data_IF_943161957779
#
_entry.id   IF_943161957779
#
_cell.length_a   1.000
_cell.length_b   1.000
_cell.length_c   1.000
_cell.angle_alpha   90.00
_cell.angle_beta   90.00
_cell.angle_gamma   90.00
#
_symmetry.space_group_name_H-M   'P 1'
#
loop_
_entity.id
_entity.type
_entity.pdbx_description
1 polymer ?
#
# COMPACT_ATOMS: atom_id res chain seq x y z
N UNK A 1 -101.62 40.72 20.73
CA UNK A 1 -100.69 41.28 19.30
C UNK A 1 -99.74 42.46 19.63
N UNK A 2 -99.82 43.35 19.51
CA UNK A 2 -98.57 44.15 19.68
C UNK A 2 -97.95 44.38 21.11
N UNK A 3 -98.69 44.06 22.16
CA UNK A 3 -97.52 43.42 23.41
C UNK A 3 -96.27 42.53 23.30
N UNK A 4 -96.93 41.47 22.39
CA UNK A 4 -96.02 39.89 22.21
C UNK A 4 -94.76 40.68 21.43
N UNK A 5 -95.45 41.30 19.87
CA UNK A 5 -94.25 42.09 19.15
C UNK A 5 -92.85 42.78 20.07
N UNK A 6 -93.81 43.25 20.89
CA UNK A 6 -92.23 44.08 21.74
C UNK A 6 -91.59 43.62 22.53
N UNK A 7 -91.92 42.16 22.81
CA UNK A 7 -91.13 41.42 23.72
C UNK A 7 -90.33 40.66 22.99
N UNK A 8 -90.78 40.69 21.86
CA UNK A 8 -89.83 39.36 21.06
C UNK A 8 -88.63 40.05 20.38
N UNK A 9 -89.12 41.32 19.97
CA UNK A 9 -88.50 42.86 19.52
C UNK A 9 -87.30 42.61 20.46
N UNK A 10 -87.53 43.07 22.01
CA UNK A 10 -86.63 43.17 22.90
C UNK A 10 -85.44 42.10 23.51
N UNK A 11 -86.28 40.70 23.09
CA UNK A 11 -85.22 39.65 23.48
C UNK A 11 -84.05 39.10 22.51
N UNK A 12 -85.05 39.80 20.92
CA UNK A 12 -83.67 39.81 19.81
C UNK A 12 -83.00 40.97 20.04
N UNK A 13 -83.21 42.24 20.33
CA UNK A 13 -82.46 43.19 20.88
C UNK A 13 -81.06 42.58 21.82
N UNK A 14 -81.53 41.80 22.53
CA UNK A 14 -80.53 41.73 23.72
C UNK A 14 -79.75 40.66 22.86
N UNK A 15 -79.86 39.93 22.23
CA UNK A 15 -79.21 38.38 21.49
C UNK A 15 -78.19 39.06 20.70
N UNK A 16 -78.28 40.61 19.90
CA UNK A 16 -77.67 41.01 19.08
C UNK A 16 -76.79 41.70 19.95
N UNK A 17 -77.00 41.89 21.22
CA UNK A 17 -76.12 43.09 21.75
C UNK A 17 -74.96 41.84 22.84
N UNK A 18 -75.65 41.01 22.72
CA UNK A 18 -74.80 39.66 23.95
C UNK A 18 -73.73 39.50 22.52
N UNK A 19 -74.40 39.23 21.23
CA UNK A 19 -73.26 38.36 20.32
C UNK A 19 -72.26 40.19 19.93
N UNK A 20 -72.71 40.91 19.76
CA UNK A 20 -71.65 42.43 19.29
C UNK A 20 -71.07 41.96 20.72
N UNK A 21 -71.04 41.77 21.89
CA UNK A 21 -69.88 41.63 23.15
C UNK A 21 -68.77 41.01 22.94
N UNK A 22 -70.15 39.57 22.65
CA UNK A 22 -68.94 38.64 22.31
C UNK A 22 -67.61 38.24 20.89
N UNK A 23 -68.50 39.20 20.04
CA UNK A 23 -67.37 39.73 19.12
C UNK A 23 -66.09 40.39 19.31
N UNK A 24 -66.63 41.60 20.27
CA UNK A 24 -65.39 42.64 20.56
C UNK A 24 -64.43 42.02 21.80
N UNK A 25 -64.93 40.97 22.58
CA UNK A 25 -63.73 40.19 23.51
C UNK A 25 -63.35 39.13 22.36
N UNK A 26 -63.59 38.59 21.26
CA UNK A 26 -63.03 38.14 20.44
C UNK A 26 -62.30 38.95 19.62
N UNK A 27 -62.22 40.18 19.55
CA UNK A 27 -61.27 41.08 18.54
C UNK A 27 -60.37 41.65 19.76
N UNK A 28 -60.71 41.66 20.82
CA UNK A 28 -59.65 42.26 22.01
C UNK A 28 -58.91 40.86 21.98
N UNK A 29 -59.26 39.85 21.80
CA UNK A 29 -58.18 38.40 22.02
C UNK A 29 -57.42 38.70 20.85
N UNK A 30 -58.11 38.27 19.56
CA UNK A 30 -56.97 38.21 18.35
C UNK A 30 -55.84 39.97 18.08
N UNK A 31 -56.46 40.83 18.39
CA UNK A 31 -55.41 42.18 18.83
C UNK A 31 -53.98 41.74 19.95
N UNK A 32 -54.48 40.55 20.90
CA UNK A 32 -53.44 40.26 21.91
C UNK A 32 -52.54 39.31 21.03
N UNK A 33 -53.45 38.15 20.49
CA UNK A 33 -52.52 37.62 19.87
C UNK A 33 -51.57 38.10 18.42
N UNK A 34 -52.19 39.59 17.48
CA UNK A 34 -51.26 39.63 16.82
C UNK A 34 -50.25 40.56 17.84
N UNK A 35 -50.46 41.69 18.60
CA UNK A 35 -49.60 42.13 19.53
C UNK A 35 -48.27 41.18 19.61
N UNK A 36 -48.52 40.01 20.24
CA UNK A 36 -47.65 39.00 21.07
C UNK A 36 -46.80 38.68 19.87
N UNK A 37 -47.66 37.91 18.53
CA UNK A 37 -47.09 37.24 17.01
C UNK A 37 -46.07 37.84 16.84
N UNK A 38 -45.86 39.52 16.51
CA UNK A 38 -45.34 40.89 16.38
C UNK A 38 -44.18 41.30 17.11
N UNK A 39 -44.23 41.13 18.30
CA UNK A 39 -43.22 41.02 19.44
C UNK A 39 -42.61 39.62 19.06
N UNK A 40 -43.20 38.53 19.01
CA UNK A 40 -42.40 37.63 18.73
C UNK A 40 -41.87 37.37 17.51
N UNK A 41 -41.55 38.21 16.17
CA UNK A 41 -41.19 37.99 15.43
C UNK A 41 -40.51 39.17 15.34
N UNK A 42 -40.51 40.22 16.25
CA UNK A 42 -39.40 41.33 16.05
C UNK A 42 -38.22 41.06 16.74
N UNK A 43 -38.18 40.17 18.09
CA UNK A 43 -37.23 39.04 18.38
C UNK A 43 -36.78 38.60 17.91
N UNK A 44 -37.06 37.90 16.75
CA UNK A 44 -36.36 36.69 16.00
C UNK A 44 -35.46 37.43 14.77
N UNK A 45 -36.36 38.42 14.54
CA UNK A 45 -35.61 39.44 13.49
C UNK A 45 -34.36 40.10 14.19
N UNK A 46 -33.96 40.29 15.65
CA UNK A 46 -33.15 41.01 16.37
C UNK A 46 -31.88 40.18 16.39
N UNK A 47 -32.60 38.68 16.88
CA UNK A 47 -31.86 37.32 16.80
C UNK A 47 -31.13 37.16 15.77
N UNK A 48 -31.83 37.63 14.57
CA UNK A 48 -30.80 37.36 12.85
C UNK A 48 -29.80 38.42 12.72
N UNK A 49 -30.55 39.50 13.44
CA UNK A 49 -29.61 41.10 13.19
C UNK A 49 -28.19 40.73 13.78
N UNK A 50 -28.48 40.55 15.09
CA UNK A 50 -27.30 40.56 15.85
C UNK A 50 -25.93 39.27 15.44
N UNK A 51 -26.78 38.18 14.96
CA UNK A 51 -25.46 37.18 13.82
C UNK A 51 -24.77 38.02 12.84
N UNK A 52 -23.78 38.14 13.24
CA UNK A 52 -22.43 38.91 12.47
C UNK A 52 -22.47 38.02 11.01
N UNK A 53 -22.37 38.34 9.83
CA UNK A 53 -22.24 37.85 8.93
C UNK A 53 -21.29 36.56 8.92
N UNK A 54 -21.29 35.55 8.82
CA UNK A 54 -20.10 34.65 8.99
C UNK A 54 -19.39 34.77 7.20
N UNK A 55 -18.18 35.37 7.23
CA UNK A 55 -17.49 34.94 5.74
C UNK A 55 -16.92 33.87 6.06
N UNK A 56 -16.74 32.47 5.32
CA UNK A 56 -16.33 31.55 5.26
C UNK A 56 -14.67 31.75 4.82
N UNK A 57 -13.64 31.20 6.01
CA UNK A 57 -12.40 31.44 5.36
C UNK A 57 -12.51 30.30 4.17
N UNK A 58 -12.00 31.44 3.04
CA UNK A 58 -11.68 30.86 1.99
C UNK A 58 -10.56 30.62 1.33
N UNK A 59 -9.75 31.28 1.73
CA UNK A 59 -8.12 31.49 1.62
C UNK A 59 -7.42 30.40 2.35
N UNK A 60 -7.80 30.42 3.31
CA UNK A 60 -7.47 28.60 4.18
C UNK A 60 -7.64 27.46 3.81
N UNK A 61 -9.17 27.14 2.98
CA UNK A 61 -9.39 26.66 2.76
C UNK A 61 -8.62 26.20 1.18
N UNK A 62 -8.59 27.26 0.45
CA UNK A 62 -7.57 27.07 -0.99
C UNK A 62 -5.93 26.56 -0.64
N UNK A 63 -5.53 27.26 0.53
CA UNK A 63 -4.22 27.21 0.96
C UNK A 63 -3.77 25.48 1.38
N UNK A 64 -5.09 25.01 2.31
CA UNK A 64 -4.84 23.58 2.44
C UNK A 64 -5.50 23.01 1.76
N UNK A 65 -5.82 23.42 0.32
CA UNK A 65 -6.43 22.67 -0.80
C UNK A 65 -5.15 22.31 -1.29
N UNK A 66 -4.61 22.88 -1.74
CA UNK A 66 -2.73 23.47 -2.26
C UNK A 66 -2.27 22.57 -2.01
N UNK A 67 -1.91 22.49 0.00
CA UNK A 67 -1.00 21.93 0.52
C UNK A 67 -0.84 20.37 0.10
N UNK A 68 -2.07 19.80 0.51
CA UNK A 68 -2.93 18.42 0.46
C UNK A 68 -2.88 17.57 -1.01
N UNK A 69 -2.56 18.90 -2.11
CA UNK A 69 -2.00 18.54 -3.63
C UNK A 69 -0.36 18.54 -3.50
N UNK A 70 0.20 19.39 -2.91
CA UNK A 70 1.76 18.95 -2.82
C UNK A 70 2.14 17.73 -1.87
N UNK A 71 1.16 17.21 -0.92
CA UNK A 71 1.70 16.10 0.05
C UNK A 71 1.35 15.13 -1.40
N UNK A 72 -0.25 14.93 -1.75
CA UNK A 72 -0.39 13.56 -2.57
C UNK A 72 0.94 13.59 -3.32
N UNK A 73 1.05 14.50 -4.12
CA UNK A 73 2.08 14.45 -5.33
C UNK A 73 3.89 14.22 -4.75
N UNK A 74 3.81 14.54 -3.67
CA UNK A 74 5.72 13.48 -2.75
C UNK A 74 5.33 12.43 -2.45
N UNK A 75 3.84 12.02 -1.70
CA UNK A 75 3.41 10.49 -1.46
C UNK A 75 4.00 9.61 -3.00
N UNK A 76 3.04 10.23 -4.01
CA UNK A 76 3.46 9.21 -5.49
C UNK A 76 4.92 9.08 -5.98
N UNK A 77 5.11 10.07 -5.66
CA UNK A 77 7.01 10.75 -6.03
C UNK A 77 7.97 8.85 -4.93
N UNK A 78 7.52 9.32 -3.55
CA UNK A 78 8.13 8.37 -2.82
C UNK A 78 7.58 6.79 -3.24
N UNK A 79 6.46 6.63 -3.65
CA UNK A 79 5.79 5.53 -4.35
C UNK A 79 6.43 4.43 -5.47
N UNK A 80 6.76 5.62 -6.37
CA UNK A 80 7.90 5.43 -7.56
C UNK A 80 8.97 5.20 -7.21
N UNK A 81 9.30 5.62 -6.34
CA UNK A 81 10.75 5.24 -6.01
C UNK A 81 11.28 4.22 -5.13
N UNK A 82 10.37 3.87 -4.39
CA UNK A 82 9.85 2.74 -3.67
C UNK A 82 9.86 1.69 -4.36
N UNK A 83 8.96 1.72 -5.46
CA UNK A 83 8.69 0.38 -6.45
C UNK A 83 10.08 0.50 -7.45
N UNK A 84 10.61 1.38 -7.89
CA UNK A 84 12.26 1.13 -8.78
C UNK A 84 13.13 0.47 -7.73
N UNK A 85 13.29 0.82 -6.24
CA UNK A 85 14.37 0.30 -5.66
C UNK A 85 13.22 -0.82 -4.87
N UNK A 86 12.28 -1.78 -5.28
CA UNK A 86 11.74 -2.81 -5.03
C UNK A 86 12.08 -4.00 -5.88
N UNK A 87 12.17 -3.18 -7.30
CA UNK A 87 12.59 -3.37 -8.45
C UNK A 87 14.11 -4.32 -8.15
N UNK A 88 14.74 -3.32 -8.22
CA UNK A 88 16.00 -3.60 -8.04
C UNK A 88 16.14 -4.06 -7.48
N UNK A 89 16.17 -4.59 -5.99
CA UNK A 89 16.31 -5.49 -4.71
C UNK A 89 15.85 -6.87 -5.14
N UNK A 90 14.97 -7.08 -6.09
CA UNK A 90 14.36 -8.11 -6.50
C UNK A 90 14.93 -8.51 -7.69
N UNK A 91 15.84 -8.07 -8.51
CA UNK A 91 17.02 -8.61 -9.33
C UNK A 91 18.24 -8.86 -8.31
N UNK A 92 18.51 -8.15 -7.43
CA UNK A 92 19.68 -8.68 -6.69
C UNK A 92 19.37 -9.91 -5.79
N UNK A 93 17.65 -10.36 -5.48
CA UNK A 93 17.94 -11.45 -4.83
C UNK A 93 18.04 -12.32 -6.01
N UNK A 94 17.40 -12.32 -6.96
CA UNK A 94 17.64 -13.05 -8.25
C UNK A 94 18.93 -13.10 -8.11
N UNK A 95 19.53 -12.45 -8.44
CA UNK A 95 21.32 -12.86 -8.52
C UNK A 95 21.92 -13.58 -7.55
N UNK A 96 21.79 -13.32 -6.47
CA UNK A 96 21.74 -13.98 -5.08
C UNK A 96 21.51 -15.40 -4.89
N UNK A 97 20.48 -15.74 -5.43
CA UNK A 97 19.39 -17.25 -5.70
C UNK A 97 20.92 -17.66 -6.91
N UNK A 98 20.31 -17.05 -8.43
CA UNK A 98 21.57 -17.73 -8.96
C UNK A 98 22.79 -18.31 -8.68
N UNK A 99 24.00 -17.12 -7.98
CA UNK A 99 25.20 -17.21 -6.78
C UNK A 99 25.22 -18.52 -6.09
N UNK A 100 24.13 -18.50 -4.96
CA UNK A 100 23.58 -19.72 -4.18
C UNK A 100 23.58 -21.27 -4.75
N UNK A 101 23.20 -21.27 -6.19
CA UNK A 101 22.61 -22.64 -6.47
C UNK A 101 23.74 -22.81 -7.48
N UNK A 102 24.34 -22.07 -8.41
CA UNK A 102 25.48 -22.29 -8.68
C UNK A 102 26.88 -23.11 -7.67
N UNK A 103 27.15 -22.34 -6.40
CA UNK A 103 28.02 -22.53 -5.29
C UNK A 103 27.41 -23.82 -4.84
N UNK A 104 26.12 -24.26 -4.72
CA UNK A 104 25.80 -25.61 -4.21
C UNK A 104 25.69 -26.72 -5.18
N UNK A 105 25.68 -26.92 -6.83
CA UNK A 105 26.27 -27.47 -8.02
C UNK A 105 27.42 -27.84 -7.45
N UNK A 106 28.19 -26.79 -7.37
CA UNK A 106 29.55 -27.02 -7.42
C UNK A 106 30.25 -27.76 -6.15
N UNK A 107 29.54 -27.54 -4.97
CA UNK A 107 29.94 -28.00 -3.94
C UNK A 107 29.72 -29.44 -3.73
N UNK A 108 27.90 -29.61 -4.43
CA UNK A 108 27.55 -31.34 -5.15
C UNK A 108 29.03 -32.14 -5.96
N UNK A 109 29.64 -31.08 -6.84
CA UNK A 109 30.59 -31.96 -7.62
C UNK A 109 31.53 -32.10 -6.75
N UNK A 110 31.75 -31.37 -6.06
CA UNK A 110 33.55 -31.90 -4.90
C UNK A 110 33.32 -32.64 -4.34
N UNK A 111 31.84 -33.18 -3.42
CA UNK A 111 31.93 -33.77 -2.87
C UNK A 111 31.43 -35.43 -3.99
N UNK A 112 31.47 -35.34 -5.15
CA UNK A 112 31.36 -36.62 -5.92
C UNK A 112 32.83 -36.60 -6.45
N UNK A 113 33.53 -35.89 -6.42
CA UNK A 113 35.05 -36.00 -6.66
C UNK A 113 36.06 -36.85 -5.65
N UNK A 114 35.46 -36.11 -3.99
CA UNK A 114 35.85 -36.64 -3.22
C UNK A 114 35.51 -38.13 -2.97
N UNK A 115 34.16 -38.11 -3.19
CA UNK A 115 33.67 -39.64 -3.35
C UNK A 115 34.51 -40.53 -4.27
N UNK A 116 35.15 -39.65 -5.57
CA UNK A 116 35.92 -41.11 -5.95
C UNK A 116 37.29 -41.40 -5.42
N UNK A 117 37.52 -40.42 -4.90
CA UNK A 117 38.51 -40.61 -4.40
C UNK A 117 38.69 -41.40 -3.37
N UNK A 118 37.71 -41.54 -2.45
CA UNK A 118 37.16 -42.73 -1.32
C UNK A 118 36.87 -43.91 -2.26
N UNK A 119 36.49 -43.98 -3.17
CA UNK A 119 36.33 -45.22 -3.89
C UNK A 119 37.67 -46.10 -4.78
N UNK A 120 38.14 -44.87 -4.65
CA UNK A 120 40.41 -45.22 -5.25
C UNK A 120 40.69 -45.14 -4.46
N UNK A 121 40.23 -45.63 -2.92
CA UNK A 121 41.71 -46.39 -1.65
C UNK A 121 41.55 -45.14 -0.64
N UNK A 122 41.07 -43.90 -0.48
CA UNK A 122 41.25 -43.22 0.14
C UNK A 122 40.19 -42.87 1.21
N UNK A 123 39.92 -43.71 2.35
CA UNK A 123 38.94 -44.23 2.90
C UNK A 123 38.50 -43.30 3.39
N UNK A 124 39.76 -42.53 4.16
CA UNK A 124 39.42 -40.93 5.36
C UNK A 124 39.49 -39.81 4.35
N UNK A 125 39.71 -39.28 3.16
CA UNK A 125 39.95 -38.24 2.78
C UNK A 125 38.73 -36.78 3.07
N UNK A 126 37.55 -36.98 3.27
CA UNK A 126 36.49 -37.01 3.39
C UNK A 126 37.05 -35.68 4.98
N UNK A 127 37.67 -36.93 6.14
CA UNK A 127 37.50 -35.98 7.08
C UNK A 127 39.22 -34.98 7.00
N UNK A 128 40.24 -35.45 6.25
CA UNK A 128 41.12 -34.74 5.95
C UNK A 128 41.36 -33.78 5.35
N UNK A 129 39.92 -33.46 4.25
CA UNK A 129 40.06 -32.29 3.47
C UNK A 129 39.17 -31.64 4.44
N UNK A 130 38.20 -32.12 5.10
CA UNK A 130 37.04 -31.01 6.22
C UNK A 130 38.45 -30.41 7.30
N UNK A 131 39.38 -31.25 7.70
CA UNK A 131 40.33 -30.87 8.88
C UNK A 131 41.34 -29.40 8.11
N UNK A 132 42.29 -29.80 7.19
CA UNK A 132 42.53 -28.78 5.91
C UNK A 132 41.52 -27.74 6.02
N UNK A 133 40.67 -27.54 5.70
CA UNK A 133 39.54 -26.13 5.63
C UNK A 133 39.15 -26.08 6.37
N UNK A 134 39.05 -26.26 7.93
CA UNK A 134 38.70 -25.28 9.00
C UNK A 134 39.53 -25.12 9.96
N UNK A 135 41.37 -25.48 9.40
CA UNK A 135 42.23 -25.02 10.09
C UNK A 135 43.41 -23.79 8.96
N UNK A 136 42.62 -23.40 8.03
CA UNK A 136 43.53 -22.58 7.09
C UNK A 136 44.13 -21.46 7.69
N UNK A 137 43.70 -20.65 8.45
CA UNK A 137 44.25 -19.76 9.71
C UNK A 137 45.36 -20.35 10.64
N UNK A 138 45.35 -21.76 10.54
CA UNK A 138 47.07 -22.18 10.90
C UNK A 138 48.02 -22.32 9.82
N UNK A 139 47.71 -22.07 8.84
CA UNK A 139 49.05 -22.12 7.98
C UNK A 139 49.34 -20.73 7.57
N UNK A 140 50.86 -20.91 7.06
CA UNK A 140 51.56 -19.54 6.62
C UNK A 140 51.13 -19.37 5.65
N UNK A 141 51.10 -20.19 4.55
CA UNK A 141 50.87 -20.36 2.77
C UNK A 141 49.78 -20.93 2.76
N UNK A 142 49.03 -21.02 1.68
CA UNK A 142 48.19 -21.51 0.59
C UNK A 142 48.43 -23.01 0.54
N UNK A 143 47.52 -23.86 0.91
CA UNK A 143 47.63 -25.73 0.47
C UNK A 143 46.65 -25.70 -0.41
N UNK A 144 46.91 -26.56 -0.88
CA UNK A 144 46.19 -27.27 -2.39
C UNK A 144 45.78 -28.58 -1.74
N UNK A 145 44.80 -28.92 -1.80
CA UNK A 145 44.14 -30.27 -2.30
C UNK A 145 42.78 -30.80 -1.95
N UNK A 146 43.01 -32.12 -1.61
CA UNK A 146 43.28 -32.82 -2.31
C UNK A 146 43.95 -32.84 -4.02
N UNK A 147 44.57 -32.96 -4.92
CA UNK A 147 45.48 -32.43 -5.87
C UNK A 147 44.30 -32.91 -7.19
N UNK A 148 43.48 -33.79 -6.96
CA UNK A 148 42.08 -34.11 -7.93
C UNK A 148 41.33 -32.68 -8.18
N UNK A 149 41.07 -32.34 -6.96
CA UNK A 149 40.07 -31.18 -6.64
C UNK A 149 40.60 -29.69 -7.13
N UNK A 150 41.73 -29.68 -7.26
CA UNK A 150 42.57 -28.55 -7.75
C UNK A 150 42.85 -28.61 -9.69
N UNK A 151 42.70 -29.53 -9.90
CA UNK A 151 42.71 -30.07 -11.84
C UNK A 151 41.76 -29.99 -12.25
N UNK A 152 41.53 -29.09 -13.73
CA UNK A 152 40.59 -29.19 -13.94
C UNK A 152 40.74 -29.16 -15.46
N UNK A 153 40.11 -30.40 -16.21
CA UNK A 153 40.39 -30.80 -17.48
C UNK A 153 39.56 -30.59 -18.52
N UNK A 154 39.32 -29.98 -19.71
CA UNK A 154 38.34 -29.67 -20.86
C UNK A 154 38.02 -31.27 -21.29
N UNK A 155 38.76 -31.78 -21.42
CA UNK A 155 38.49 -32.67 -22.65
C UNK A 155 38.26 -34.31 -22.26
N UNK A 156 37.26 -35.27 -22.09
CA UNK A 156 37.29 -36.23 -21.82
C UNK A 156 38.39 -37.47 -21.79
N UNK A 157 38.85 -37.47 -23.11
CA UNK A 157 39.91 -37.82 -23.54
C UNK A 157 41.19 -37.63 -22.91
N UNK A 158 41.36 -36.58 -22.77
CA UNK A 158 42.35 -35.67 -21.59
C UNK A 158 42.78 -36.44 -20.78
N UNK A 159 41.60 -36.26 -20.08
CA UNK A 159 41.39 -36.28 -18.46
C UNK A 159 41.97 -37.87 -18.36
N UNK A 160 41.64 -38.87 -19.27
CA UNK A 160 41.72 -40.53 -19.29
C UNK A 160 43.56 -40.37 -19.46
N UNK A 161 44.13 -39.47 -20.39
CA UNK A 161 45.40 -39.50 -20.08
C UNK A 161 46.68 -38.99 -18.87
N UNK A 162 45.35 -38.25 -18.43
CA UNK A 162 46.22 -37.81 -17.06
C UNK A 162 45.82 -38.53 -16.12
N UNK A 163 44.82 -39.46 -15.97
CA UNK A 163 44.53 -40.13 -14.67
C UNK A 163 45.53 -41.22 -15.04
N UNK A 164 45.70 -41.76 -16.09
CA UNK A 164 46.38 -42.91 -16.54
C UNK A 164 47.66 -42.57 -16.64
N UNK A 165 48.49 -41.27 -16.20
CA UNK A 165 49.58 -40.94 -16.69
C UNK A 165 50.15 -40.37 -14.91
N UNK A 166 49.59 -39.82 -14.60
CA UNK A 166 49.63 -39.41 -12.92
C UNK A 166 49.50 -40.71 -12.43
N UNK A 167 50.29 -40.83 -11.01
CA UNK A 167 50.57 -42.38 -9.93
C UNK A 167 49.26 -41.63 -9.12
N UNK A 168 48.41 -42.90 -8.85
CA UNK A 168 47.17 -42.60 -8.17
C UNK A 168 47.19 -41.33 -6.73
N UNK A 169 48.24 -41.86 -6.28
CA UNK A 169 48.95 -41.26 -4.73
C UNK A 169 48.86 -39.97 -4.80
N UNK A 170 49.23 -39.34 -5.84
CA UNK A 170 49.51 -37.92 -6.23
C UNK A 170 48.21 -37.24 -6.28
N UNK A 171 46.84 -37.78 -7.05
CA UNK A 171 45.41 -37.41 -6.66
C UNK A 171 44.91 -37.44 -5.53
N UNK A 172 45.10 -37.91 -4.35
CA UNK A 172 44.75 -37.50 -3.26
C UNK A 172 45.63 -37.21 -1.90
N UNK A 173 46.74 -36.92 -2.60
CA UNK A 173 47.60 -35.63 -1.96
C UNK A 173 47.77 -34.03 -2.17
N UNK A 174 47.89 -33.85 -0.72
CA UNK A 174 47.62 -32.75 -0.24
C UNK A 174 49.61 -31.65 -0.42
N UNK A 175 49.29 -30.40 -1.14
CA UNK A 175 50.37 -29.96 -1.64
C UNK A 175 50.02 -28.81 -0.76
N UNK A 176 51.83 -28.62 -0.02
CA UNK A 176 52.33 -27.58 0.41
C UNK A 176 53.71 -26.46 0.12
N UNK A 177 53.34 -25.33 0.13
CA UNK A 177 54.63 -24.47 0.07
C UNK A 177 55.34 -24.17 1.15
N UNK A 178 55.34 -24.31 2.03
CA UNK A 178 56.65 -24.22 3.28
C UNK A 178 56.74 -25.49 3.56
N UNK A 179 58.20 -25.41 4.48
CA UNK A 179 58.78 -26.74 5.02
C UNK A 179 57.54 -26.35 6.29
N UNK A 180 57.44 -25.70 7.31
CA UNK A 180 56.67 -25.58 8.63
C UNK A 180 55.28 -25.98 8.20
N UNK A 181 54.86 -25.64 7.32
CA UNK A 181 53.67 -26.28 6.93
C UNK A 181 52.81 -27.46 6.37
N UNK A 182 54.10 -28.11 6.06
CA UNK A 182 54.60 -29.50 5.27
C UNK A 182 54.77 -30.47 6.65
N UNK A 183 55.22 -30.19 7.96
CA UNK A 183 55.38 -30.29 9.21
C UNK A 183 54.08 -30.77 9.80
N UNK A 184 53.17 -29.86 9.77
CA UNK A 184 51.96 -29.39 10.91
C UNK A 184 51.14 -30.23 10.10
N UNK A 185 50.90 -30.43 8.51
CA UNK A 185 50.45 -31.63 8.05
C UNK A 185 50.76 -32.76 7.86
N UNK A 186 51.86 -33.28 8.10
CA UNK A 186 52.33 -34.52 8.22
C UNK A 186 52.00 -35.18 9.79
N UNK A 187 52.48 -34.38 10.56
CA UNK A 187 51.61 -35.05 12.31
C UNK A 187 50.17 -35.25 12.04
N UNK A 188 49.09 -33.91 11.81
CA UNK A 188 47.65 -34.09 11.47
C UNK A 188 47.16 -35.32 10.61
N UNK A 189 47.54 -35.36 9.53
CA UNK A 189 47.39 -36.19 8.66
C UNK A 189 47.90 -37.42 8.65
N UNK A 190 48.51 -38.08 9.06
CA UNK A 190 48.98 -39.02 9.04
C UNK A 190 47.97 -40.11 9.87
N UNK A 191 47.10 -39.93 10.51
CA UNK A 191 45.95 -40.62 10.92
C UNK A 191 45.21 -40.72 9.59
N UNK A 192 45.18 -40.28 8.33
CA UNK A 192 44.24 -40.10 7.49
C UNK A 192 44.55 -40.93 6.57
N UNK A 193 45.92 -41.20 6.55
CA UNK A 193 46.67 -41.80 5.61
C UNK A 193 46.70 -41.35 4.03
N UNK A 194 46.86 -40.07 4.33
CA UNK A 194 47.09 -38.85 3.23
C UNK A 194 48.37 -38.32 2.67
N UNK A 195 48.91 -38.74 1.60
CA UNK A 195 50.08 -38.28 1.28
C UNK A 195 50.46 -36.58 1.38
N UNK A 196 51.37 -36.13 1.48
CA UNK A 196 51.78 -34.85 1.40
C UNK A 196 52.73 -34.66 0.41
N UNK A 197 52.85 -33.87 -0.39
CA UNK A 197 53.79 -33.22 -1.52
C UNK A 197 54.41 -31.77 -1.20
N UNK A 198 55.74 -31.42 -1.63
CA UNK A 198 55.96 -30.47 -1.36
C UNK A 198 56.25 -29.78 -2.76
N UNK A 199 55.80 -28.14 -2.36
CA UNK A 199 56.45 -27.70 -3.60
C UNK A 199 57.80 -27.06 -3.55
N UNK A 200 58.49 -27.36 -4.52
CA UNK A 200 59.92 -27.02 -4.15
C UNK A 200 59.98 -26.01 -5.30
N UNK A 201 59.69 -24.90 -4.77
CA UNK A 201 59.76 -24.11 -5.54
C UNK A 201 61.11 -22.48 -5.70
N UNK A 202 62.55 -23.88 -5.46
CA UNK A 202 63.52 -22.90 -6.17
C UNK A 202 64.13 -22.75 -7.50
N UNK A 203 63.84 -23.50 -7.88
CA UNK A 203 64.07 -23.61 -9.39
C UNK A 203 62.85 -23.37 -10.28
N UNK A 204 63.23 -21.86 -11.25
CA UNK A 204 62.41 -21.24 -11.91
C UNK A 204 61.29 -22.84 -12.93
N UNK A 205 60.71 -22.67 -13.29
CA UNK A 205 59.79 -23.31 -14.14
C UNK A 205 60.57 -24.36 -14.96
N UNK A 206 60.92 -25.15 -15.04
CA UNK A 206 61.86 -26.47 -16.12
C UNK A 206 60.98 -26.79 -17.04
N UNK A 207 59.81 -26.04 -16.78
CA UNK A 207 58.38 -26.41 -18.15
C UNK A 207 59.92 -26.63 -19.50
N UNK A 208 60.29 -27.95 -19.97
CA UNK A 208 60.56 -27.54 -21.33
C UNK A 208 60.14 -26.86 -21.89
N UNK A 209 60.71 -25.65 -22.87
CA UNK A 209 60.19 -24.65 -23.71
C UNK A 209 59.37 -25.60 -24.89
N UNK A 210 57.99 -25.16 -24.96
CA UNK A 210 57.11 -25.33 -25.96
C UNK A 210 57.56 -26.18 -27.26
N UNK A 211 58.50 -27.15 -27.94
CA UNK A 211 59.23 -27.29 -29.12
C UNK A 211 58.34 -28.24 -29.60
N UNK A 212 56.71 -27.50 -30.14
CA UNK A 212 56.32 -28.65 -31.36
C UNK A 212 56.78 -28.09 -32.19
N UNK A 213 57.93 -29.12 -32.91
CA UNK A 213 58.38 -28.69 -34.41
C UNK A 213 57.38 -28.89 -35.45
N UNK A 214 57.57 -28.38 -36.46
CA UNK A 214 56.35 -28.51 -37.72
C UNK A 214 56.84 -30.43 -38.40
N UNK A 215 58.05 -31.10 -38.13
CA UNK A 215 57.96 -32.46 -38.11
C UNK A 215 56.86 -32.69 -36.97
N UNK A 216 56.93 -33.00 -35.70
CA UNK A 216 56.22 -33.21 -34.71
C UNK A 216 54.44 -33.29 -35.63
N UNK A 217 54.28 -31.91 -35.76
CA UNK A 217 53.00 -31.51 -36.24
C UNK A 217 52.75 -32.60 -37.39
N UNK A 218 53.75 -32.89 -38.71
CA UNK A 218 53.69 -33.68 -39.56
C UNK A 218 53.53 -35.22 -39.61
N UNK A 219 53.70 -35.68 -37.92
CA UNK A 219 53.49 -36.84 -37.38
C UNK A 219 52.13 -37.13 -36.52
N UNK A 220 51.49 -35.71 -37.00
CA UNK A 220 50.24 -36.09 -36.03
C UNK A 220 50.45 -35.71 -34.76
N UNK A 221 51.03 -35.30 -33.80
CA UNK A 221 51.12 -34.58 -32.68
C UNK A 221 50.73 -33.09 -32.16
N UNK A 222 50.08 -33.02 -30.98
CA UNK A 222 49.18 -32.28 -31.18
C UNK A 222 48.93 -30.77 -30.45
N UNK A 223 49.57 -31.73 -29.31
CA UNK A 223 49.58 -30.77 -27.99
C UNK A 223 50.69 -31.39 -27.52
N UNK A 224 51.10 -31.42 -25.42
CA UNK A 224 51.60 -31.81 -24.56
C UNK A 224 50.63 -31.62 -23.62
N UNK A 225 50.87 -32.65 -22.82
CA UNK A 225 49.76 -33.22 -21.90
C UNK A 225 49.78 -31.62 -20.63
N UNK A 226 50.79 -31.07 -20.45
CA UNK A 226 50.56 -29.75 -19.92
C UNK A 226 49.73 -28.61 -20.03
N UNK A 227 49.25 -28.86 -21.66
CA UNK A 227 48.74 -27.88 -22.30
C UNK A 227 47.31 -28.11 -21.49
N UNK A 228 46.96 -29.59 -21.79
CA UNK A 228 45.35 -29.66 -21.55
C UNK A 228 45.02 -29.64 -20.50
N UNK A 229 45.70 -28.97 -19.48
CA UNK A 229 44.57 -28.98 -18.08
C UNK A 229 45.10 -27.79 -17.35
N UNK A 230 44.04 -27.09 -17.01
CA UNK A 230 44.34 -26.29 -16.00
C UNK A 230 44.04 -26.69 -14.29
N UNK A 231 45.34 -25.81 -13.70
CA UNK A 231 45.76 -26.11 -12.36
C UNK A 231 46.45 -25.03 -11.61
N UNK A 232 46.25 -24.42 -10.31
CA UNK A 232 47.32 -23.62 -9.86
C UNK A 232 48.56 -23.78 -9.97
N UNK A 233 50.04 -22.96 -10.52
CA UNK A 233 51.01 -22.50 -10.41
C UNK A 233 51.92 -23.98 -9.80
N UNK A 234 51.81 -23.91 -8.55
CA UNK A 234 52.24 -24.85 -7.64
C UNK A 234 51.55 -26.17 -7.86
N UNK A 235 50.28 -26.18 -8.28
CA UNK A 235 49.97 -27.77 -8.38
C UNK A 235 50.73 -28.44 -9.74
N UNK A 236 50.65 -27.34 -10.91
CA UNK A 236 51.55 -27.76 -11.97
C UNK A 236 52.29 -28.12 -11.93
N UNK A 237 53.42 -27.65 -11.07
CA UNK A 237 54.51 -27.46 -10.75
C UNK A 237 54.77 -29.04 -10.28
N UNK A 238 54.27 -29.41 -9.68
CA UNK A 238 53.89 -30.60 -8.62
C UNK A 238 53.96 -31.71 -9.48
N UNK A 239 53.24 -31.76 -10.49
CA UNK A 239 52.35 -32.79 -11.66
C UNK A 239 54.02 -33.04 -12.53
N UNK A 240 54.30 -31.82 -13.15
CA UNK A 240 55.50 -31.69 -14.12
C UNK A 240 56.97 -32.30 -12.97
N UNK A 241 57.47 -32.24 -11.77
CA UNK A 241 58.08 -32.63 -10.96
C UNK A 241 58.28 -34.13 -10.89
N UNK A 242 56.44 -34.47 -10.22
CA UNK A 242 56.82 -35.76 -9.43
C UNK A 242 56.10 -36.62 -10.87
N UNK A 243 55.17 -36.38 -11.80
CA UNK A 243 55.07 -37.26 -13.15
C UNK A 243 55.40 -36.87 -14.28
N UNK A 244 56.21 -35.97 -14.94
CA UNK A 244 56.79 -35.20 -15.83
C UNK A 244 55.89 -34.90 -16.91
N UNK A 245 54.91 -35.12 -16.43
CA UNK A 245 53.46 -33.95 -17.69
C UNK A 245 54.30 -33.67 -18.92
N UNK A 246 55.43 -32.56 -18.35
CA UNK A 246 55.98 -31.81 -19.77
C UNK A 246 56.83 -32.68 -20.56
N UNK A 247 56.90 -33.58 -20.41
CA UNK A 247 57.89 -34.44 -21.63
C UNK A 247 56.48 -36.16 -22.15
N UNK A 248 55.50 -35.86 -21.71
CA UNK A 248 54.16 -36.37 -22.53
C UNK A 248 53.49 -35.71 -23.75
N UNK A 249 53.58 -36.33 -24.27
CA UNK A 249 52.90 -35.83 -25.41
C UNK A 249 51.50 -36.50 -26.32
N UNK A 250 50.60 -35.48 -26.92
CA UNK A 250 49.33 -36.00 -27.61
C UNK A 250 49.52 -36.45 -28.76
N UNK A 251 49.17 -37.06 -29.66
CA UNK A 251 49.09 -37.45 -30.67
C UNK A 251 47.35 -38.14 -31.17
N UNK A 252 47.22 -37.51 -32.72
CA UNK A 252 46.07 -38.31 -32.95
C UNK A 252 46.12 -39.78 -33.59
N UNK A 253 45.15 -39.89 -34.39
CA UNK A 253 45.37 -41.68 -34.82
C UNK A 253 46.49 -41.90 -36.08
N UNK A 254 46.69 -40.80 -36.62
CA UNK A 254 48.10 -40.52 -37.57
C UNK A 254 49.71 -40.63 -36.96
N UNK A 255 49.86 -40.20 -35.95
CA UNK A 255 51.05 -40.82 -34.49
C UNK A 255 50.69 -42.04 -33.88
N UNK A 256 49.34 -42.42 -34.55
CA UNK A 256 49.67 -43.86 -33.94
C UNK A 256 49.97 -45.02 -35.37
N UNK A 257 49.45 -44.81 -36.01
CA UNK A 257 49.98 -45.52 -37.44
C UNK A 257 51.91 -44.87 -38.15
N UNK A 258 52.15 -43.81 -37.27
CA UNK A 258 53.51 -43.28 -37.35
C UNK A 258 54.18 -43.02 -36.43
N UNK A 259 53.98 -44.31 -35.60
CA UNK A 259 54.40 -44.51 -33.95
C UNK A 259 55.98 -44.60 -34.02
N UNK A 260 56.23 -45.80 -34.97
CA UNK A 260 58.22 -46.02 -35.15
C UNK A 260 59.13 -44.36 -35.55
N UNK A 261 58.11 -43.22 -36.17
CA UNK A 261 58.80 -42.63 -36.64
C UNK A 261 58.78 -41.18 -35.69
N UNK A 262 57.68 -41.53 -35.05
CA UNK A 262 58.38 -40.59 -33.43
C UNK A 262 58.47 -40.96 -32.51
N UNK A 263 59.25 -41.78 -32.90
CA UNK A 263 60.52 -42.71 -31.36
C UNK A 263 61.68 -41.78 -32.31
N UNK A 264 61.62 -41.98 -33.44
CA UNK A 264 63.10 -41.16 -34.03
C UNK A 264 63.50 -39.87 -33.50
N UNK A 265 62.44 -38.63 -33.23
CA UNK A 265 62.24 -37.41 -33.11
C UNK A 265 62.65 -37.21 -31.77
N UNK A 266 63.02 -38.08 -30.76
CA UNK A 266 63.29 -38.28 -29.31
C UNK A 266 62.17 -38.30 -28.27
N UNK A 267 61.34 -38.34 -28.62
CA UNK A 267 59.91 -38.62 -27.53
C UNK A 267 60.08 -40.12 -27.05
N UNK A 268 59.88 -39.89 -26.00
CA UNK A 268 59.67 -41.24 -25.21
C UNK A 268 58.27 -41.55 -24.48
N UNK A 269 57.16 -40.32 -24.66
CA UNK A 269 56.34 -41.06 -23.92
C UNK A 269 55.33 -40.46 -24.72
N UNK A 270 54.33 -41.07 -25.72
CA UNK A 270 53.14 -40.44 -26.62
C UNK A 270 51.81 -40.89 -26.40
N UNK A 271 50.58 -40.17 -26.01
CA UNK A 271 49.11 -40.47 -26.09
C UNK A 271 48.58 -40.69 -27.45
N UNK A 272 47.79 -41.50 -27.54
CA UNK A 272 46.87 -41.91 -29.32
C UNK A 272 45.41 -41.59 -28.16
N UNK A 273 44.33 -41.79 -29.46
CA UNK A 273 42.99 -41.91 -28.96
C UNK A 273 42.66 -43.29 -28.45
N UNK A 274 44.11 -44.98 -28.70
CA UNK A 274 43.83 -45.65 -28.22
C UNK A 274 44.89 -46.12 -27.48
N UNK A 275 46.21 -46.23 -28.00
CA UNK A 275 47.06 -46.65 -27.36
C UNK A 275 48.02 -45.50 -26.27
N UNK A 276 48.67 -45.93 -25.48
CA UNK A 276 50.07 -45.17 -24.77
C UNK A 276 51.21 -45.92 -25.32
N UNK A 277 51.84 -45.12 -25.82
CA UNK A 277 53.20 -45.58 -26.33
C UNK A 277 54.35 -45.01 -25.15
N UNK A 278 54.96 -45.90 -24.30
CA UNK A 278 56.09 -45.40 -23.66
C UNK A 278 57.44 -46.19 -24.00
N UNK A 279 58.30 -45.32 -24.59
CA UNK A 279 59.80 -46.01 -25.26
C UNK A 279 60.38 -45.84 -24.06
N UNK A 280 61.76 -47.26 -23.80
CA UNK A 280 62.92 -47.22 -23.08
C UNK A 280 64.46 -47.44 -23.29
N UNK A 281 64.84 -46.58 -22.98
CA UNK A 281 66.42 -46.83 -24.17
C UNK A 281 67.09 -48.05 -22.80
N UNK A 282 67.38 -48.69 -22.90
CA UNK A 282 68.42 -49.77 -21.79
C UNK A 282 69.77 -49.05 -21.72
N UNK A 283 69.67 -48.75 -20.50
CA UNK A 283 71.12 -48.09 -19.93
C UNK A 283 72.42 -49.12 -19.84
N UNK A 284 72.48 -50.42 -20.24
CA UNK A 284 73.05 -51.08 -20.36
C UNK A 284 73.69 -51.43 -21.94
N UNK A 285 72.41 -51.84 -22.50
CA UNK A 285 72.58 -52.36 -23.79
C UNK A 285 72.21 -50.88 -24.64
N UNK A 286 71.83 -50.26 -24.69
CA UNK A 286 71.39 -49.29 -25.91
C UNK A 286 69.78 -49.51 -26.83
N UNK A 287 69.36 -50.53 -26.52
CA UNK A 287 68.33 -51.38 -27.10
C UNK A 287 66.97 -50.25 -26.39
N UNK A 288 66.28 -50.16 -27.88
CA UNK A 288 65.02 -49.63 -27.53
C UNK A 288 63.65 -50.42 -27.18
N UNK A 289 63.27 -50.49 -25.94
CA UNK A 289 61.82 -51.48 -26.16
C UNK A 289 60.86 -50.43 -25.76
N UNK A 290 60.00 -50.53 -26.44
CA UNK A 290 58.29 -49.99 -26.24
C UNK A 290 57.51 -50.84 -25.62
N UNK A 291 56.78 -50.41 -24.67
CA UNK A 291 55.80 -50.76 -23.87
C UNK A 291 54.36 -49.74 -24.75
N UNK A 292 53.41 -50.53 -25.01
CA UNK A 292 52.06 -50.25 -25.20
C UNK A 292 50.89 -50.56 -24.31
N UNK A 293 50.34 -50.07 -23.74
CA UNK A 293 49.51 -49.72 -23.38
C UNK A 293 47.72 -49.44 -23.49
N UNK A 294 46.76 -49.62 -23.24
CA UNK A 294 45.93 -49.19 -23.87
C UNK A 294 44.98 -48.44 -22.81
N UNK A 295 44.27 -47.26 -23.52
CA UNK A 295 43.76 -46.15 -22.63
C UNK A 295 42.67 -46.58 -21.73
N UNK A 296 42.63 -46.50 -20.62
CA UNK A 296 41.42 -46.39 -19.75
C UNK A 296 40.57 -45.48 -19.79
N UNK A 297 38.85 -45.38 -19.84
CA UNK A 297 38.59 -44.33 -19.77
C UNK A 297 38.59 -43.59 -18.17
N UNK A 298 38.42 -42.26 -17.86
CA UNK A 298 38.64 -41.61 -16.77
C UNK A 298 37.81 -41.78 -15.78
N UNK A 299 38.17 -42.72 -14.34
CA UNK A 299 37.29 -42.75 -13.33
C UNK A 299 37.34 -41.51 -12.37
N UNK A 300 38.18 -40.72 -12.59
CA UNK A 300 38.43 -39.80 -11.56
C UNK A 300 37.96 -38.58 -11.86
N UNK A 301 38.32 -38.25 -12.83
CA UNK A 301 37.76 -36.59 -13.59
C UNK A 301 36.34 -37.02 -14.58
N UNK A 302 35.34 -37.53 -14.01
CA UNK A 302 34.12 -37.50 -14.34
C UNK A 302 33.31 -36.17 -13.90
N UNK A 303 33.81 -35.33 -13.41
CA UNK A 303 33.39 -33.92 -12.92
C UNK A 303 33.60 -32.71 -13.15
N UNK A 304 33.66 -31.82 -14.02
CA UNK A 304 34.49 -30.30 -14.07
C UNK A 304 34.41 -29.90 -13.19
N UNK A 305 35.41 -29.42 -12.30
CA UNK A 305 34.66 -28.38 -11.21
C UNK A 305 36.00 -27.65 -11.30
N UNK A 306 36.03 -26.20 -11.44
CA UNK A 306 36.88 -24.95 -11.08
C UNK A 306 37.12 -24.65 -9.56
N UNK A 307 38.20 -24.70 -8.96
CA UNK A 307 38.05 -24.06 -7.78
C UNK A 307 38.29 -22.49 -7.64
N UNK A 308 38.96 -22.04 -8.42
CA UNK A 308 38.80 -20.27 -8.94
C UNK A 308 37.78 -19.47 -8.67
N UNK A 309 36.58 -20.65 -9.22
CA UNK A 309 35.45 -20.33 -9.69
C UNK A 309 34.54 -20.28 -8.40
N UNK A 310 35.29 -21.16 -7.09
CA UNK A 310 34.32 -21.01 -6.23
C UNK A 310 34.52 -19.98 -5.38
N UNK A 311 35.75 -19.17 -5.48
CA UNK A 311 35.83 -18.65 -4.10
C UNK A 311 35.87 -16.93 -5.20
N UNK A 312 35.60 -16.64 -6.20
CA UNK A 312 35.09 -16.02 -6.80
C UNK A 312 33.40 -15.71 -6.61
N UNK A 313 32.43 -17.24 -6.90
CA UNK A 313 31.48 -17.06 -6.69
C UNK A 313 30.93 -16.42 -4.93
N UNK A 314 32.22 -17.02 -4.21
CA UNK A 314 31.26 -16.57 -2.66
C UNK A 314 31.82 -15.05 -2.39
N UNK A 315 32.98 -14.45 -3.22
CA UNK A 315 33.07 -13.23 -3.16
C UNK A 315 31.67 -11.84 -3.71
N UNK A 316 31.66 -12.82 -4.99
CA UNK A 316 30.07 -12.07 -5.49
C UNK A 316 29.02 -12.62 -4.78
N UNK A 317 28.34 -13.54 -4.24
CA UNK A 317 27.41 -13.25 -3.00
C UNK A 317 27.48 -12.55 -2.20
N UNK A 318 28.81 -12.44 -1.40
CA UNK A 318 28.98 -12.13 -0.30
C UNK A 318 28.63 -10.50 -0.41
N UNK A 319 28.51 -9.76 -1.76
CA UNK A 319 28.94 -8.51 -2.54
C UNK A 319 27.04 -8.49 -2.75
N UNK A 320 26.58 -9.68 -3.39
CA UNK A 320 25.08 -9.05 -3.57
C UNK A 320 24.66 -9.24 -1.99
N UNK A 321 24.81 -10.27 -1.17
CA UNK A 321 24.10 -9.94 0.21
C UNK A 321 24.48 -8.51 0.77
N UNK A 322 25.16 -8.11 0.55
CA UNK A 322 25.69 -6.55 1.43
C UNK A 322 24.91 -5.57 0.50
N UNK A 323 24.83 -5.32 -0.66
CA UNK A 323 23.76 -4.90 -1.58
C UNK A 323 22.39 -5.07 -1.63
N UNK A 324 21.81 -5.82 -1.23
CA UNK A 324 20.59 -6.70 -0.53
C UNK A 324 20.46 -5.60 0.95
N UNK A 325 21.04 -6.43 1.37
CA UNK A 325 20.76 -5.76 3.07
C UNK A 325 20.84 -4.04 2.99
N UNK A 326 21.74 -3.28 2.11
CA UNK A 326 21.60 -1.62 1.93
C UNK A 326 20.22 -1.01 1.35
N UNK A 327 20.33 -2.10 0.24
CA UNK A 327 18.57 -1.98 -0.83
C UNK A 327 17.57 -2.06 0.36
N UNK A 328 17.35 -2.96 1.17
CA UNK A 328 16.50 -3.08 1.90
C UNK A 328 16.81 -2.16 3.30
N UNK A 329 17.78 -1.68 3.79
CA UNK A 329 17.49 -0.44 4.34
C UNK A 329 17.03 0.86 4.16
N UNK A 330 17.15 1.15 3.05
CA UNK A 330 16.93 1.85 1.96
C UNK A 330 15.53 2.22 1.81
N UNK A 331 15.11 1.18 1.66
CA UNK A 331 13.44 0.50 1.33
C UNK A 331 12.74 1.21 2.64
N UNK A 332 13.52 0.51 3.64
CA UNK A 332 12.71 1.08 5.19
C UNK A 332 12.76 2.55 5.76
N UNK A 333 13.77 3.25 4.73
CA UNK A 333 13.83 4.70 5.43
C UNK A 333 13.09 5.44 4.39
N UNK A 334 12.74 5.13 3.09
CA UNK A 334 12.02 5.57 1.84
C UNK A 334 10.28 4.96 3.13
N UNK A 335 10.19 3.95 3.15
CA UNK A 335 8.32 3.74 3.88
C UNK A 335 8.34 4.58 4.96
N UNK A 336 9.22 5.08 5.65
CA UNK A 336 8.96 6.11 6.76
C UNK A 336 8.71 7.23 6.89
N UNK A 337 9.49 7.50 5.18
CA UNK A 337 9.09 8.57 4.83
C UNK A 337 7.72 8.93 4.16
N UNK A 338 7.43 7.97 3.23
CA UNK A 338 6.05 7.71 2.54
C UNK A 338 5.14 7.85 4.49
N UNK A 339 4.98 7.27 5.54
CA UNK A 339 4.34 6.89 6.17
C UNK A 339 4.29 8.58 6.96
N UNK A 340 5.24 9.84 7.33
CA UNK A 340 5.60 10.63 7.42
C UNK A 340 4.79 11.62 6.64
N UNK A 341 4.69 12.03 4.95
CA UNK A 341 3.70 12.76 4.60
C UNK A 341 2.18 11.74 4.55
N UNK A 342 1.99 10.43 4.47
CA UNK A 342 0.71 10.60 4.82
C UNK A 342 0.27 10.77 5.83
N UNK A 343 1.12 11.04 6.99
CA UNK A 343 -0.10 11.37 8.50
C UNK A 343 0.31 13.14 8.42
N UNK A 344 0.89 14.29 7.90
CA UNK A 344 0.92 15.09 7.72
C UNK A 344 -0.55 15.57 6.76
N UNK A 345 -0.51 14.47 5.67
CA UNK A 345 -1.95 14.80 4.66
C UNK A 345 -2.96 14.83 5.48
N UNK A 346 -3.29 13.50 6.23
CA UNK A 346 -4.54 13.63 7.05
C UNK A 346 -4.58 14.23 8.06
N UNK A 347 -3.08 14.76 8.50
CA UNK A 347 -3.42 16.15 9.59
C UNK A 347 -4.12 17.52 8.58
N UNK A 348 -3.85 17.71 7.54
CA UNK A 348 -4.04 19.12 6.65
C UNK A 348 -5.85 18.82 6.13
N UNK A 349 -6.31 17.30 5.89
CA UNK A 349 -7.42 16.89 5.89
C UNK A 349 -8.34 16.89 6.75
N UNK A 350 -7.95 16.51 8.64
CA UNK A 350 -8.70 16.94 9.40
C UNK A 350 -8.93 18.07 9.29
N UNK A 351 -8.13 19.19 9.53
CA UNK A 351 -8.38 20.46 9.31
C UNK A 351 -9.30 21.36 8.69
N UNK A 352 -9.22 20.87 7.58
CA UNK A 352 -9.79 20.97 6.09
C UNK A 352 -11.51 20.82 6.64
N UNK A 353 -11.69 19.75 6.84
CA UNK A 353 -12.20 18.38 7.56
C UNK A 353 -13.66 19.77 8.93
N UNK A 354 -12.70 20.03 9.21
CA UNK A 354 -12.81 20.91 11.09
C UNK A 354 -13.96 22.10 10.78
N UNK A 355 -12.88 23.16 9.45
CA UNK A 355 -13.39 24.36 9.01
C UNK A 355 -14.73 23.98 8.06
N UNK A 356 -14.30 23.05 7.28
CA UNK A 356 -16.18 22.50 6.42
C UNK A 356 -17.41 22.82 7.13
N UNK A 357 -17.07 21.78 8.49
CA UNK A 357 -17.88 21.33 9.54
C UNK A 357 -18.23 22.77 10.34
N UNK A 358 -17.48 23.65 10.77
CA UNK A 358 -17.88 25.07 10.98
C UNK A 358 -18.83 25.72 10.17
N UNK A 359 -18.19 26.05 9.26
CA UNK A 359 -19.20 26.76 7.65
C UNK A 359 -20.42 26.12 8.04
N UNK A 360 -21.14 24.79 7.91
CA UNK A 360 -21.59 23.98 7.45
C UNK A 360 -22.74 24.70 8.69
N UNK A 361 -22.16 23.96 10.16
CA UNK A 361 -23.05 24.59 11.05
C UNK A 361 -23.57 26.11 11.04
N UNK A 362 -22.33 27.32 11.09
CA UNK A 362 -23.01 28.52 11.47
C UNK A 362 -23.78 28.44 9.91
N UNK A 363 -24.12 28.09 8.62
CA UNK A 363 -24.32 28.29 8.10
C UNK A 363 -26.11 27.53 8.16
N UNK A 364 -25.92 26.78 8.92
CA UNK A 364 -27.57 25.86 9.22
C UNK A 364 -27.86 26.57 10.48
N UNK A 365 -27.79 27.56 11.28
CA UNK A 365 -27.81 28.21 12.70
C UNK A 365 -28.50 29.26 11.88
N UNK A 366 -28.06 29.73 10.75
CA UNK A 366 -29.06 30.97 10.11
C UNK A 366 -29.97 30.50 9.35
N UNK A 367 -30.21 29.73 8.66
CA UNK A 367 -31.61 28.82 7.96
C UNK A 367 -32.16 28.59 9.13
N UNK A 368 -31.76 27.79 10.07
CA UNK A 368 -32.80 27.82 11.01
C UNK A 368 -33.58 29.20 11.82
N UNK A 369 -32.50 30.27 12.12
CA UNK A 369 -33.39 31.50 12.15
C UNK A 369 -34.20 32.18 10.94
N UNK A 370 -34.14 32.13 10.22
CA UNK A 370 -34.67 32.29 9.04
C UNK A 370 -35.60 31.77 8.67
N UNK A 371 -35.68 30.61 9.15
CA UNK A 371 -36.91 29.50 9.10
C UNK A 371 -37.86 30.12 10.15
N UNK A 372 -37.43 30.20 11.19
CA UNK A 372 -38.40 30.81 12.44
C UNK A 372 -38.53 32.20 12.09
N UNK A 373 -37.92 32.69 11.63
CA UNK A 373 -38.70 34.45 11.01
C UNK A 373 -39.53 33.87 9.76
N UNK A 374 -39.74 32.98 8.97
CA UNK A 374 -40.69 32.44 8.01
C UNK A 374 -41.43 32.36 8.44
N UNK A 375 -41.87 31.30 9.55
CA UNK A 375 -42.82 30.53 9.89
C UNK A 375 -43.67 31.59 10.77
N UNK A 376 -42.74 32.51 11.81
CA UNK A 376 -43.51 33.49 12.56
C UNK A 376 -43.96 34.83 11.47
N UNK A 377 -43.78 35.22 10.76
CA UNK A 377 -44.47 36.16 9.45
C UNK A 377 -45.15 35.28 8.88
N UNK A 378 -45.74 34.09 8.31
CA UNK A 378 -46.61 33.25 7.81
C UNK A 378 -48.13 33.65 8.88
N UNK A 379 -47.42 32.47 10.36
CA UNK A 379 -48.14 32.59 11.52
C UNK A 379 -49.01 34.01 11.62
N UNK A 380 -48.61 35.46 11.79
CA UNK A 380 -48.57 36.26 11.74
C UNK A 380 -49.81 36.69 10.85
N UNK A 381 -49.74 36.94 9.38
CA UNK A 381 -49.80 36.70 8.18
C UNK A 381 -51.71 36.08 8.18
N UNK A 382 -51.74 34.73 8.63
CA UNK A 382 -52.66 33.79 8.98
C UNK A 382 -53.58 34.51 9.61
N UNK A 383 -53.15 34.84 11.41
CA UNK A 383 -53.74 35.59 12.30
C UNK A 383 -54.43 37.12 11.82
N UNK A 384 -53.64 37.49 10.67
CA UNK A 384 -54.19 38.86 10.12
C UNK A 384 -55.41 38.91 9.12
N UNK A 385 -55.44 37.30 8.95
CA UNK A 385 -56.37 36.97 7.59
C UNK A 385 -57.62 36.23 8.20
N UNK A 386 -57.40 35.77 9.72
CA UNK A 386 -58.37 35.46 10.64
C UNK A 386 -59.72 36.09 10.07
N UNK A 387 -60.22 35.68 9.77
CA UNK A 387 -61.64 36.63 9.13
C UNK A 387 -61.91 38.51 9.78
N UNK A 388 -62.50 39.40 8.77
CA UNK A 388 -62.96 40.21 8.90
C UNK A 388 -64.48 40.03 9.78
N UNK A 389 -63.88 40.32 11.52
CA UNK A 389 -64.40 40.12 12.47
C UNK A 389 -64.93 42.32 12.61
N UNK A 390 -64.46 42.66 11.70
CA UNK A 390 -65.01 44.13 11.48
C UNK A 390 -65.99 44.20 10.54
N UNK A 391 -66.01 43.56 9.43
CA UNK A 391 -67.22 43.19 8.73
C UNK A 391 -68.18 43.12 9.28
N UNK A 392 -68.39 42.03 9.97
CA UNK A 392 -69.07 40.91 10.69
C UNK A 392 -70.01 41.64 11.80
N UNK A 393 -68.97 42.47 12.56
CA UNK A 393 -69.56 43.51 13.69
C UNK A 393 -70.21 44.69 13.13
N UNK A 394 -70.15 45.01 11.73
CA UNK A 394 -70.54 46.06 10.86
C UNK A 394 -72.01 45.84 10.66
N UNK A 395 -72.00 44.38 10.11
CA UNK A 395 -73.72 44.12 9.71
C UNK A 395 -74.12 43.53 11.08
N UNK A 396 -73.84 43.41 12.18
CA UNK A 396 -74.59 43.28 13.80
C UNK A 396 -74.82 44.57 14.01
N UNK A 397 -73.78 45.64 13.72
CA UNK A 397 -74.59 47.06 14.22
C UNK A 397 -75.32 47.55 13.48
N UNK A 398 -75.54 47.13 11.72
CA UNK A 398 -77.03 47.62 11.28
C UNK A 398 -77.69 46.99 11.38
N UNK A 399 -77.78 45.49 11.44
CA UNK A 399 -78.99 45.10 11.94
C UNK A 399 -79.35 45.37 13.79
N UNK A 400 -78.62 45.87 14.62
CA UNK A 400 -78.93 46.36 15.71
C UNK A 400 -79.73 47.41 15.46
N UNK A 401 -79.31 48.66 14.81
CA UNK A 401 -79.72 49.85 14.43
C UNK A 401 -81.52 49.57 13.78
N UNK A 402 -81.51 48.54 12.77
CA UNK A 402 -82.85 48.34 11.83
C UNK A 402 -83.78 47.67 13.39
N UNK A 403 -83.39 46.99 14.22
CA UNK A 403 -83.88 46.43 15.02
C UNK A 403 -84.38 47.07 16.10
N UNK A 404 -83.65 48.57 16.84
CA UNK A 404 -84.26 49.08 17.10
C UNK A 404 -85.46 50.46 16.89
N UNK A 405 -84.65 50.86 15.37
CA UNK A 405 -85.81 51.50 14.42
C UNK A 405 -87.15 50.74 14.46
N UNK A 406 -86.99 49.39 14.44
CA UNK A 406 -88.44 48.68 14.29
C UNK A 406 -89.26 48.68 15.43
N UNK A 407 -88.15 48.74 17.07
CA UNK A 407 -89.00 48.90 18.82
C UNK A 407 -89.24 50.12 18.31
N UNK A 408 -88.92 50.93 18.10
CA UNK A 408 -89.35 52.58 18.11
C UNK A 408 -91.09 52.62 17.16
N UNK A 409 -90.74 51.70 15.75
CA UNK A 409 -92.38 52.07 15.65
C UNK A 409 -93.22 51.18 16.21
N UNK A 410 -92.77 49.94 16.67
CA UNK A 410 -93.84 49.44 17.54
C UNK A 410 -94.11 50.19 18.68
N UNK A 411 -93.15 50.36 19.09
CA UNK A 411 -93.74 51.19 20.67
C UNK A 411 -94.80 52.66 20.64
N UNK A 412 -94.40 53.59 18.97
CA UNK A 412 -95.31 54.63 18.39
C UNK A 412 -96.54 54.11 18.32
N UNK A 413 -96.74 52.28 18.17
CA UNK A 413 -98.13 52.32 17.61
C UNK A 413 -98.51 51.79 18.35
N UNK A 414 -98.53 51.08 19.88
CA UNK A 414 -98.31 51.05 21.10
C UNK A 414 -99.24 51.91 22.02
N UNK A 415 -98.41 53.43 21.53
CA UNK A 415 -98.72 54.63 22.08
C UNK A 415 -99.63 55.31 21.43
N UNK A 416 -99.70 55.19 20.57
CA UNK A 416 -100.92 55.24 19.42
C UNK A 416 -102.42 54.65 19.85
N UNK A 417 -102.48 53.43 20.03
CA UNK A 417 -103.77 52.86 20.50
C UNK A 417 -103.95 53.13 21.96
N UNK A 418 -103.13 53.46 22.73
CA UNK A 418 -102.98 54.14 24.13
C UNK A 418 -103.93 55.52 24.46
N UNK A 419 -103.42 56.24 23.20
CA UNK A 419 -104.08 57.71 22.72
C UNK A 419 -105.47 57.72 22.18
N UNK A 420 -105.75 56.74 21.41
CA UNK A 420 -107.14 56.05 20.86
C UNK A 420 -108.01 55.86 21.73
N UNK A 421 -107.26 54.74 23.10
CA UNK A 421 -108.28 54.37 24.17
C UNK A 421 -108.22 55.39 25.06
N UNK A 422 -107.47 56.61 25.12
CA UNK A 422 -107.91 57.67 26.30
C UNK A 422 -109.03 58.44 25.67
N UNK A 423 -108.39 58.80 24.09
CA UNK A 423 -109.75 59.57 23.11
C UNK A 423 -111.10 59.11 23.49
N UNK A 424 -110.95 57.83 23.43
CA UNK A 424 -112.41 56.96 23.63
C UNK A 424 -113.03 56.68 24.99
N UNK A 425 -111.89 57.23 25.88
CA UNK A 425 -112.38 57.62 27.58
C UNK A 425 -113.28 58.77 27.82
N UNK A 426 -112.35 59.63 27.58
CA UNK A 426 -112.96 60.78 27.13
C UNK A 426 -114.22 61.39 26.64
N UNK A 427 -113.74 60.55 25.23
CA UNK A 427 -115.69 60.95 24.43
C UNK A 427 -116.29 60.78 25.09
N UNK A 428 -116.49 59.80 25.91
CA UNK A 428 -117.71 59.21 26.99
C UNK A 428 -118.54 60.34 27.55
N UNK A 429 -116.95 61.22 28.30
CA UNK A 429 -117.96 62.46 29.18
C UNK A 429 -118.40 63.51 28.87
N UNK A 430 -118.21 63.60 27.51
CA UNK A 430 -118.94 64.76 26.86
C UNK A 430 -120.16 64.05 26.47
N UNK A 431 -120.52 63.44 26.23
CA UNK A 431 -122.28 63.33 25.88
C UNK A 431 -123.04 63.33 27.19
N UNK A 432 -122.29 63.38 28.65
CA UNK A 432 -122.96 63.38 29.87
C UNK A 432 -123.30 64.90 29.83
N UNK A 433 -122.76 65.91 29.88
CA UNK A 433 -122.88 67.06 30.10
C UNK A 433 -123.96 68.19 29.04
N UNK A 434 -124.37 67.68 27.93
CA UNK A 434 -125.72 68.51 26.85
C UNK A 434 -126.64 67.59 27.84
N UNK A 435 -127.11 66.68 28.57
CA UNK A 435 -128.28 66.30 28.98
C UNK A 435 -128.47 67.40 30.22
N UNK A 436 -127.23 67.81 30.76
CA UNK A 436 -127.50 68.64 32.28
C UNK A 436 -128.17 70.17 31.95
N UNK A 437 -127.73 70.36 30.87
CA UNK A 437 -127.32 72.31 30.95
C UNK A 437 -128.92 72.04 29.91
N UNK A 438 -129.83 71.57 29.83
CA UNK A 438 -131.22 71.29 28.77
C UNK A 438 -132.56 71.24 30.01
N UNK A 439 -132.17 71.08 31.08
CA UNK A 439 -132.95 71.03 32.81
C UNK A 439 -132.97 72.10 33.36
N UNK A 440 -132.17 73.11 33.03
CA UNK A 440 -132.08 74.68 33.29
C UNK A 440 -133.02 75.71 32.68
N UNK A 441 -133.58 75.51 31.70
CA UNK A 441 -134.09 76.43 30.96
C UNK A 441 -135.52 76.25 31.05
N UNK A 442 -136.11 75.81 32.53
CA UNK A 442 -137.18 75.40 32.80
C UNK A 442 -137.86 76.16 34.02
N UNK A 443 -137.08 76.61 34.92
CA UNK A 443 -137.28 77.28 36.17
C UNK A 443 -136.66 78.51 35.99
N UNK A 444 -137.82 79.95 35.95
CA UNK A 444 -136.78 80.58 35.46
C UNK A 444 -137.56 82.25 34.63
N UNK A 445 -139.03 82.30 34.96
CA UNK A 445 -139.46 83.57 34.86
C UNK A 445 -140.54 83.35 35.32
N UNK A 446 -140.97 84.41 36.76
CA UNK A 446 -141.76 84.90 37.44
C UNK A 446 -141.16 85.27 38.70
N UNK A 447 -141.06 86.28 39.03
CA UNK A 447 -141.38 88.03 39.30
C UNK A 447 -140.13 88.62 39.63
N UNK A 448 -140.39 90.29 39.90
CA UNK A 448 -140.82 91.47 38.92
C UNK A 448 -140.06 92.80 38.94
N UNK A 449 -140.41 93.12 37.58
CA UNK A 449 -139.26 94.82 37.56
C UNK A 449 -138.55 94.72 36.43
#
# INVERSE_FOLDING_TARGET
>A
EVTDDEIQLSARLKTTLDDIEHLKRHEKNLQQKISKAKEGLAAAEREFQDLQPYEPPRDEMTQLTNDIGHKICGINDLKQRRKEKEWQLSQERENLRKCSDRLMQMESKNNKLLQALQRAGAERINEAYSWVQNNKNMFRGEVYGPVLLEVNVQSKTHAGYLESHVPNYIWRSFITQNASDRDLLVRQLKQYGTPILNYTGGNSIMCEPLNITPEMKQLGITSRLDQEFDAPPAVKNVLITQASVDQSYIGTNQADQSADDVVKLGINDLWTPRNHYRWTRSRYGGHLSANVDSIYPSRLFMCDVNVSDIEMLRSEKDEHTRNVEGMEEALKELQKEQRKLEDEEAEFRKKKEAIADRVRLEKKKREDIQRRIDLKRRTLEDISKEEDVESSTRKLTDKLAKLNDDRFRALLKLKRIYLVKLLLSNGVIQKRTWLLLSLIQRYGRWKRM
#
